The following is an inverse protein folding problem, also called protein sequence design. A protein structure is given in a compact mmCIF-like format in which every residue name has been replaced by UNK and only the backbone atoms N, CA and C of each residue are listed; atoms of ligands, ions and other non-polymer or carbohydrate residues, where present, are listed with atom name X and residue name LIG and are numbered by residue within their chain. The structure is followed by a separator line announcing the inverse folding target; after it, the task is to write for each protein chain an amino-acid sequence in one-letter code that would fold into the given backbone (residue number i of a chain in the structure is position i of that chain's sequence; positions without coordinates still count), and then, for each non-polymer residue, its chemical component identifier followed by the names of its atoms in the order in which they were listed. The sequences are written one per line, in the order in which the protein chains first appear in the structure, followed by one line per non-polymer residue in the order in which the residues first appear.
data_IF_644929078867
#
_entry.id   IF_644929078867
#
_cell.length_a   1.000
_cell.length_b   1.000
_cell.length_c   1.000
_cell.angle_alpha   90.00
_cell.angle_beta   90.00
_cell.angle_gamma   90.00
#
_symmetry.space_group_name_H-M   'P 1'
#
loop_
_entity.id
_entity.type
_entity.pdbx_description
1 polymer ?
#
# COMPACT_ATOMS: atom_id res chain seq x y z
N UNK A 1 21.75 8.91 28.79
CA UNK A 1 21.46 8.02 26.95
C UNK A 1 21.90 7.74 26.45
N UNK A 2 22.62 5.93 26.07
CA UNK A 2 23.49 5.75 25.36
C UNK A 2 22.83 5.32 23.44
N UNK A 3 21.33 5.13 23.62
CA UNK A 3 21.11 4.94 22.54
C UNK A 3 19.30 5.03 22.10
N UNK A 4 19.14 5.76 21.59
CA UNK A 4 17.87 6.43 21.13
C UNK A 4 17.28 5.59 19.75
N UNK A 5 15.93 4.99 19.90
CA UNK A 5 15.15 4.35 18.55
C UNK A 5 14.33 5.86 18.39
N UNK A 6 14.50 6.20 16.86
CA UNK A 6 12.80 7.20 16.45
C UNK A 6 12.40 6.17 15.67
N UNK A 7 11.02 6.32 15.77
CA UNK A 7 10.41 5.69 14.97
C UNK A 7 9.17 6.59 14.62
N UNK A 8 8.89 7.56 14.14
CA UNK A 8 7.73 8.73 13.72
C UNK A 8 7.44 8.16 12.66
N UNK A 9 6.10 8.23 12.67
CA UNK A 9 5.24 8.48 11.37
C UNK A 9 5.05 9.81 10.96
N UNK A 10 4.72 10.13 9.82
CA UNK A 10 4.37 11.17 8.86
C UNK A 10 3.45 12.32 9.88
N UNK A 11 3.48 13.78 9.59
CA UNK A 11 2.39 14.47 10.21
C UNK A 11 1.82 15.06 9.19
N UNK A 12 0.92 14.12 8.89
CA UNK A 12 -0.46 14.22 7.67
C UNK A 12 -0.36 15.47 7.34
N UNK A 13 -0.24 16.53 5.82
CA UNK A 13 -0.55 17.41 5.33
C UNK A 13 1.03 18.47 5.80
N UNK A 14 2.07 18.33 6.41
CA UNK A 14 3.02 19.37 7.08
C UNK A 14 4.23 18.74 7.23
N UNK A 15 4.47 17.58 7.51
CA UNK A 15 6.05 17.18 7.58
C UNK A 15 6.09 15.00 7.05
N UNK A 16 6.76 15.04 6.25
CA UNK A 16 7.37 13.44 6.01
C UNK A 16 7.84 12.69 7.11
N UNK A 17 7.38 11.61 7.43
CA UNK A 17 8.13 10.48 8.67
C UNK A 17 9.70 11.00 8.68
N UNK A 18 10.70 11.38 7.66
CA UNK A 18 11.70 10.93 7.17
C UNK A 18 12.19 12.66 8.00
N UNK A 19 11.61 13.26 7.43
CA UNK A 19 11.78 14.95 8.01
C UNK A 19 11.74 15.11 9.68
N UNK A 20 10.54 14.21 9.98
CA UNK A 20 10.34 14.15 11.61
C UNK A 20 11.99 13.59 11.97
N UNK A 21 11.98 12.50 11.62
CA UNK A 21 12.83 11.51 12.71
C UNK A 21 14.57 12.00 12.16
N UNK A 22 14.57 13.28 11.31
CA UNK A 22 15.92 14.17 10.92
C UNK A 22 15.96 15.12 11.98
N UNK A 23 15.05 15.79 12.45
CA UNK A 23 14.87 16.63 12.92
C UNK A 23 14.87 16.34 14.40
N UNK A 24 14.12 15.08 15.00
CA UNK A 24 14.39 14.58 15.89
C UNK A 24 15.99 14.19 16.52
N UNK A 25 16.21 13.52 15.50
CA UNK A 25 17.77 12.91 15.32
C UNK A 25 18.98 14.29 15.76
N UNK A 26 18.62 15.68 15.19
CA UNK A 26 19.35 16.30 14.58
C UNK A 26 19.30 16.96 16.51
N UNK A 27 17.95 17.43 16.72
CA UNK A 27 18.11 17.84 18.84
C UNK A 27 18.25 16.96 19.54
N UNK A 28 18.57 15.83 19.48
CA UNK A 28 18.79 14.81 20.66
C UNK A 28 20.69 14.72 20.29
N UNK A 29 21.03 14.74 18.97
CA UNK A 29 22.68 15.35 19.28
C UNK A 29 22.96 16.57 19.53
N UNK A 30 22.30 17.34 19.29
CA UNK A 30 22.44 18.81 20.48
C UNK A 30 22.68 18.71 21.66
N UNK A 31 21.70 18.01 22.30
CA UNK A 31 21.80 18.02 23.37
C UNK A 31 22.94 16.27 24.40
N UNK A 32 22.61 15.73 22.97
CA UNK A 32 23.29 14.58 23.46
C UNK A 32 25.02 13.93 22.51
N UNK A 33 25.33 14.25 22.36
CA UNK A 33 26.69 14.74 20.98
C UNK A 33 27.02 12.91 20.50
N UNK A 34 27.43 12.14 21.82
CA UNK A 34 27.61 10.70 21.79
C UNK A 34 26.34 9.34 21.83
N UNK A 35 25.04 10.26 22.01
CA UNK A 35 23.87 9.13 21.81
C UNK A 35 24.25 8.33 20.20
N UNK A 36 23.88 7.28 20.37
CA UNK A 36 23.70 6.91 19.33
C UNK A 36 21.53 6.64 18.65
N UNK A 37 21.60 6.79 17.61
CA UNK A 37 20.20 7.24 17.14
C UNK A 37 20.18 6.07 16.37
N UNK A 38 18.90 5.52 16.44
CA UNK A 38 18.38 4.41 14.92
C UNK A 38 17.33 5.15 14.55
N UNK A 39 17.09 5.29 13.62
CA UNK A 39 16.17 6.16 13.04
C UNK A 39 15.61 5.55 11.79
N UNK A 40 13.82 5.07 12.06
CA UNK A 40 13.24 3.97 11.45
C UNK A 40 11.84 4.80 11.04
N UNK A 41 11.58 5.83 10.57
CA UNK A 41 11.08 6.36 9.74
C UNK A 41 9.55 6.03 9.27
N UNK A 42 8.83 5.59 9.90
CA UNK A 42 7.59 4.37 9.26
C UNK A 42 6.70 4.99 8.20
N UNK A 43 6.08 4.29 7.87
CA UNK A 43 4.72 4.84 6.41
C UNK A 43 4.06 3.34 6.89
N UNK A 44 3.12 3.56 6.82
CA UNK A 44 1.20 2.23 7.14
C UNK A 44 1.29 1.93 5.80
N UNK A 45 2.20 2.03 4.67
CA UNK A 45 1.76 1.70 3.35
C UNK A 45 1.37 2.83 2.53
N UNK A 46 1.90 3.92 2.77
CA UNK A 46 1.13 5.58 2.21
C UNK A 46 2.77 5.97 1.58
N UNK A 47 2.31 7.07 1.67
CA UNK A 47 3.66 8.20 1.20
C UNK A 47 5.16 7.49 1.78
N UNK A 48 6.20 7.47 1.50
CA UNK A 48 7.08 6.90 2.14
C UNK A 48 7.00 5.92 2.20
N UNK A 49 6.42 4.93 2.21
CA UNK A 49 6.47 3.60 2.21
C UNK A 49 8.02 2.63 2.10
N UNK A 50 8.64 3.40 0.31
CA UNK A 50 9.64 3.37 -0.26
C UNK A 50 10.74 3.91 0.52
N UNK A 51 10.89 4.64 0.98
CA UNK A 51 11.74 5.61 1.44
C UNK A 51 12.24 4.80 2.74
N UNK A 52 11.08 4.64 3.32
CA UNK A 52 11.02 3.93 4.91
C UNK A 52 12.11 2.73 4.71
N UNK A 53 11.66 1.66 4.12
CA UNK A 53 12.17 0.67 3.87
C UNK A 53 13.50 0.50 3.22
N UNK A 54 14.16 1.57 2.56
CA UNK A 54 15.05 1.16 2.03
C UNK A 54 16.21 1.95 2.47
N UNK A 55 15.60 2.38 3.43
CA UNK A 55 16.64 3.33 4.51
C UNK A 55 17.24 2.16 5.67
N UNK A 56 16.70 1.39 5.80
CA UNK A 56 16.31 -0.04 6.83
C UNK A 56 17.01 -1.47 6.12
N UNK A 57 16.60 -2.08 4.88
CA UNK A 57 16.99 -2.93 4.52
C UNK A 57 17.77 -2.85 3.32
N UNK A 58 18.98 -3.67 3.25
CA UNK A 58 20.19 -3.09 2.17
C UNK A 58 19.04 -3.63 0.64
N UNK A 59 18.95 -2.80 -0.13
CA UNK A 59 18.66 -2.37 -1.37
C UNK A 59 19.20 -1.35 -2.60
N UNK A 60 18.35 -1.32 -3.46
CA UNK A 60 18.36 -0.21 -4.57
C UNK A 60 17.29 0.31 -4.88
N UNK A 61 17.18 1.61 -5.85
CA UNK A 61 15.68 2.36 -6.00
C UNK A 61 15.93 2.15 -7.04
N UNK A 62 14.77 1.11 -7.86
CA UNK A 62 15.09 0.95 -9.48
C UNK A 62 14.12 2.27 -10.19
N UNK A 63 14.35 3.25 -10.97
CA UNK A 63 13.20 4.55 -11.25
C UNK A 63 12.79 3.51 -12.93
N UNK A 64 11.40 3.83 -13.25
CA UNK A 64 10.91 3.71 -14.08
C UNK A 64 9.73 4.31 -14.87
N UNK A 65 9.83 4.84 -15.86
CA UNK A 65 8.68 5.29 -15.92
C UNK A 65 7.54 4.39 -17.10
N UNK A 66 6.21 4.87 -15.65
CA UNK A 66 4.89 3.73 -15.88
C UNK A 66 3.77 4.55 -16.40
N UNK A 67 3.02 3.93 -16.69
CA UNK A 67 1.52 4.84 -16.59
C UNK A 67 0.82 5.29 -15.47
N UNK A 68 0.62 6.59 -15.31
CA UNK A 68 0.22 6.78 -13.81
C UNK A 68 -1.84 7.12 -13.98
N UNK A 69 -1.99 7.41 -12.86
CA UNK A 69 -3.36 6.94 -12.52
C UNK A 69 -4.61 8.16 -13.82
N UNK A 70 -4.06 8.98 -14.86
CA UNK A 70 -4.70 9.63 -15.69
C UNK A 70 -4.49 8.76 -16.93
N UNK A 71 -3.17 7.72 -16.90
CA UNK A 71 -2.95 6.97 -18.51
C UNK A 71 -1.40 7.60 -18.82
N UNK A 72 -0.96 8.88 -18.86
CA UNK A 72 -0.32 9.85 -19.00
C UNK A 72 1.33 8.77 -18.69
N UNK A 73 1.99 8.92 -19.29
CA UNK A 73 3.43 8.51 -18.79
C UNK A 73 4.03 9.04 -17.51
N UNK A 74 4.37 8.73 -16.23
CA UNK A 74 4.76 9.40 -15.10
C UNK A 74 6.02 8.44 -14.81
N UNK A 75 6.94 9.55 -14.29
CA UNK A 75 8.04 8.81 -13.96
C UNK A 75 7.96 8.08 -12.13
N UNK A 76 8.42 6.83 -12.14
CA UNK A 76 8.18 6.26 -10.77
C UNK A 76 9.28 5.52 -10.58
N UNK A 77 9.38 4.74 -9.48
CA UNK A 77 10.49 3.92 -8.42
C UNK A 77 10.24 2.44 -8.23
N UNK A 78 10.52 1.91 -7.83
CA UNK A 78 10.12 0.61 -6.93
C UNK A 78 11.43 0.33 -6.20
N UNK A 79 11.86 -0.20 -4.93
CA UNK A 79 13.02 -0.67 -4.33
C UNK A 79 13.56 -2.26 -4.58
N UNK A 80 14.50 -2.48 -4.90
CA UNK A 80 14.86 -3.78 -5.13
C UNK A 80 15.98 -4.36 -4.12
N UNK A 81 15.87 -5.13 -3.03
CA UNK A 81 15.97 -5.33 -1.66
C UNK A 81 17.05 -7.14 -2.41
N UNK A 82 17.96 -6.86 -1.83
CA UNK A 82 18.88 -7.50 -1.70
C UNK A 82 18.83 -9.23 -2.11
N UNK A 83 18.14 -9.46 -1.10
CA UNK A 83 17.13 -11.12 -0.43
C UNK A 83 16.02 -11.14 -2.27
N UNK A 84 16.43 -10.64 -2.79
CA UNK A 84 15.37 -10.57 -3.96
C UNK A 84 13.75 -10.64 -3.70
N UNK A 85 13.45 -9.61 -2.74
CA UNK A 85 12.27 -8.73 -2.22
C UNK A 85 12.44 -7.50 -2.96
N UNK A 86 11.12 -7.17 -3.82
CA UNK A 86 10.44 -5.75 -4.09
C UNK A 86 9.77 -5.11 -3.38
N UNK A 87 9.85 -4.01 -3.19
CA UNK A 87 9.15 -3.16 -2.25
C UNK A 87 8.52 -1.67 -3.32
N UNK A 88 6.84 -1.92 -3.20
CA UNK A 88 6.44 -0.98 -4.43
C UNK A 88 5.53 -0.10 -3.29
N UNK A 89 5.19 1.46 -3.71
CA UNK A 89 4.66 2.28 -3.29
C UNK A 89 3.56 2.44 -4.37
N UNK A 90 2.25 1.95 -3.85
CA UNK A 90 1.32 2.63 -4.79
C UNK A 90 0.74 3.94 -5.34
N UNK A 91 1.33 4.43 -4.13
CA UNK A 91 1.07 5.65 -4.68
C UNK A 91 1.94 6.15 -5.71
N UNK A 92 3.49 5.90 -5.79
CA UNK A 92 4.51 6.39 -6.65
C UNK A 92 3.92 6.22 -8.44
N UNK A 93 2.74 5.44 -8.09
CA UNK A 93 2.49 4.83 -10.04
C UNK A 93 0.95 4.93 -10.25
N UNK A 94 -0.18 5.29 -9.03
CA UNK A 94 -1.62 5.57 -8.83
C UNK A 94 -1.77 5.86 -7.78
N UNK A 95 -1.14 6.85 -6.97
CA UNK A 95 -1.56 8.00 -6.03
C UNK A 95 -1.72 9.50 -5.97
N UNK A 96 -2.77 9.69 -5.20
CA UNK A 96 -3.38 11.10 -5.61
C UNK A 96 -2.47 12.18 -6.30
N UNK A 97 -1.14 12.14 -5.42
CA UNK A 97 0.28 13.60 -5.68
C UNK A 97 0.33 12.80 -7.23
N UNK A 98 0.70 11.81 -7.77
CA UNK A 98 0.82 11.70 -9.47
C UNK A 98 -0.19 12.28 -10.37
N UNK A 99 -1.31 12.53 -9.37
CA UNK A 99 -2.92 12.92 -10.42
C UNK A 99 -3.05 14.36 -10.51
N UNK A 100 -3.80 15.18 -11.37
CA UNK A 100 -4.35 16.18 -11.73
C UNK A 100 -5.18 16.69 -10.64
N UNK A 101 -6.16 18.02 -10.40
CA UNK A 101 -6.96 18.65 -9.63
C UNK A 101 -7.83 17.89 -9.94
N UNK A 102 -8.36 17.71 -11.17
CA UNK A 102 -9.73 17.14 -11.76
C UNK A 102 -9.61 15.85 -11.97
N UNK A 103 -8.75 15.05 -10.66
CA UNK A 103 -8.82 13.38 -10.63
C UNK A 103 -10.30 12.91 -10.56
N UNK A 104 -10.53 12.03 -11.36
CA UNK A 104 -11.58 10.80 -11.43
C UNK A 104 -11.50 9.69 -10.98
N UNK A 105 -11.61 9.75 -9.42
CA UNK A 105 -11.06 7.71 -9.07
C UNK A 105 -11.65 6.86 -10.14
N UNK A 106 -13.10 6.86 -10.33
CA UNK A 106 -13.06 6.31 -11.02
C UNK A 106 -13.01 5.52 -12.81
N UNK A 107 -12.46 6.69 -13.40
CA UNK A 107 -12.00 6.86 -14.32
C UNK A 107 -10.26 6.10 -14.47
N UNK A 108 -9.23 6.77 -13.22
CA UNK A 108 -8.20 6.45 -12.90
C UNK A 108 -7.91 5.48 -12.96
N UNK A 109 -6.54 5.00 -12.74
CA UNK A 109 -5.90 3.18 -13.37
C UNK A 109 -4.44 2.70 -12.15
N UNK A 110 -4.70 1.95 -11.92
CA UNK A 110 -3.44 0.88 -11.11
C UNK A 110 -2.74 0.51 -12.17
N UNK A 111 -2.71 0.58 -13.43
CA UNK A 111 -1.72 -0.20 -14.17
C UNK A 111 -0.25 -0.19 -14.22
N UNK A 112 -0.05 1.48 -13.92
CA UNK A 112 1.28 1.65 -13.77
C UNK A 112 1.82 0.50 -12.27
N UNK A 113 1.26 0.46 -11.63
CA UNK A 113 1.81 -0.28 -10.44
C UNK A 113 1.80 -1.94 -10.91
N UNK A 114 0.91 -2.77 -11.97
CA UNK A 114 1.44 -3.52 -12.49
C UNK A 114 2.70 -3.62 -13.38
N UNK A 115 3.18 -2.33 -14.04
CA UNK A 115 4.64 -2.46 -14.83
C UNK A 115 5.41 -2.66 -13.76
N UNK A 116 5.10 -1.88 -12.88
CA UNK A 116 6.56 -1.86 -11.42
C UNK A 116 6.55 -3.19 -10.62
N UNK A 117 5.19 -4.41 -10.84
CA UNK A 117 5.80 -5.71 -10.35
C UNK A 117 5.95 -5.98 -11.27
N UNK A 118 5.58 -6.25 -13.05
CA UNK A 118 6.21 -6.80 -13.73
C UNK A 118 7.74 -6.85 -13.77
N UNK A 119 7.89 -5.48 -14.16
CA UNK A 119 9.90 -4.80 -13.75
C UNK A 119 10.47 -5.84 -13.32
N UNK A 120 9.78 -5.68 -11.75
CA UNK A 120 9.99 -6.27 -10.36
C UNK A 120 10.64 -7.69 -10.81
N UNK A 121 10.21 -8.50 -11.21
CA UNK A 121 10.12 -9.64 -11.77
C UNK A 121 10.88 -10.09 -12.31
N UNK A 122 11.18 -9.79 -13.55
CA UNK A 122 12.06 -9.19 -14.82
C UNK A 122 13.45 -9.04 -13.81
N UNK A 123 13.55 -8.50 -13.00
CA UNK A 123 14.73 -8.06 -12.29
C UNK A 123 14.67 -9.59 -11.10
N UNK A 124 14.04 -10.66 -11.31
CA UNK A 124 14.47 -11.56 -10.34
C UNK A 124 13.65 -11.44 -8.99
N UNK A 125 13.11 -10.41 -8.65
CA UNK A 125 12.05 -10.66 -7.37
C UNK A 125 11.14 -11.50 -7.03
N UNK A 126 11.41 -12.64 -6.20
CA UNK A 126 10.13 -13.72 -5.80
C UNK A 126 8.92 -13.47 -4.56
N UNK A 127 9.51 -12.19 -3.52
CA UNK A 127 8.36 -11.89 -3.16
C UNK A 127 8.33 -10.17 -3.32
N UNK A 128 7.14 -9.56 -2.97
CA UNK A 128 6.76 -8.17 -3.41
C UNK A 128 5.78 -7.45 -2.54
N UNK A 129 6.33 -6.67 -1.74
CA UNK A 129 5.69 -5.99 -0.75
C UNK A 129 5.19 -4.76 -1.68
N UNK A 130 3.88 -4.52 -0.99
CA UNK A 130 2.86 -3.56 -1.74
C UNK A 130 2.41 -2.72 -0.56
N UNK A 131 2.49 -1.13 -0.54
CA UNK A 131 1.48 -0.38 0.41
C UNK A 131 0.89 0.40 -0.47
N UNK A 132 -0.25 -0.02 -0.14
CA UNK A 132 -1.56 0.80 -0.62
C UNK A 132 -2.08 1.72 0.18
N UNK A 133 -1.51 3.04 0.37
CA UNK A 133 -1.69 4.01 1.09
C UNK A 133 -1.87 4.68 -0.25
N UNK A 134 -2.29 6.18 -0.02
CA UNK A 134 -1.92 7.45 -0.74
C UNK A 134 -2.80 6.99 -2.34
N UNK A 135 -3.70 6.11 -2.63
CA UNK A 135 -4.43 6.03 -4.17
C UNK A 135 -4.76 6.76 -4.76
N UNK A 136 -5.04 6.79 -5.90
CA UNK A 136 -5.77 8.34 -6.84
C UNK A 136 -7.39 7.81 -7.45
N UNK A 137 -7.27 6.12 -7.30
CA UNK A 137 -7.76 4.93 -7.78
C UNK A 137 -9.47 4.16 -7.22
N UNK A 138 -10.21 3.66 -8.10
CA UNK A 138 -11.26 2.77 -7.56
C UNK A 138 -11.72 1.92 -8.75
N UNK A 139 -10.61 1.07 -9.05
CA UNK A 139 -10.52 0.00 -10.13
C UNK A 139 -10.76 -1.67 -9.79
N UNK A 140 -10.91 -1.51 -8.34
CA UNK A 140 -10.38 -2.97 -7.84
C UNK A 140 -9.43 -3.62 -8.56
N UNK A 141 -8.16 -2.68 -8.68
CA UNK A 141 -7.02 -3.67 -9.08
C UNK A 141 -7.12 -3.77 -10.31
N UNK A 142 -7.90 -3.79 -11.71
CA UNK A 142 -7.95 -4.19 -12.97
C UNK A 142 -6.85 -4.12 -13.47
N UNK A 143 -6.97 -2.40 -13.56
CA UNK A 143 -5.57 -2.11 -14.06
C UNK A 143 -4.08 -2.60 -13.85
N UNK A 144 -3.82 -2.91 -12.05
CA UNK A 144 -2.90 -3.41 -12.05
C UNK A 144 -2.48 -5.00 -12.20
N UNK A 145 -3.75 -5.47 -12.36
CA UNK A 145 -4.04 -7.16 -12.98
C UNK A 145 -3.81 -7.41 -14.52
N UNK A 146 -4.59 -6.28 -15.46
CA UNK A 146 -4.09 -5.72 -16.64
C UNK A 146 -2.83 -5.93 -17.11
N UNK A 147 -1.85 -5.19 -16.33
CA UNK A 147 -0.67 -5.09 -16.64
C UNK A 147 0.30 -6.55 -16.52
N UNK A 148 -0.52 -6.98 -15.49
CA UNK A 148 0.53 -8.74 -15.21
C UNK A 148 -0.07 -9.34 -16.29
N UNK A 149 -1.00 -9.24 -17.16
CA UNK A 149 -1.82 -10.27 -17.87
C UNK A 149 -2.64 -10.82 -18.27
N UNK A 150 -3.52 -10.16 -16.76
CA UNK A 150 -5.01 -10.77 -16.71
C UNK A 150 -6.21 -9.65 -17.77
N UNK A 151 -6.83 -11.06 -18.42
CA UNK A 151 -7.83 -10.65 -19.87
C UNK A 151 -9.33 -10.58 -18.88
N UNK A 152 -9.96 -9.58 -18.75
CA UNK A 152 -11.04 -9.44 -18.80
C UNK A 152 -11.84 -9.16 -19.61
N UNK A 153 -13.44 -10.00 -19.55
CA UNK A 153 -14.33 -9.76 -20.98
C UNK A 153 -15.81 -9.95 -20.28
N UNK A 154 -16.69 -8.92 -21.96
CA UNK A 154 -17.94 -8.89 -21.62
C UNK A 154 -18.76 -10.19 -22.05
N UNK A 155 -20.20 -10.04 -21.41
CA UNK A 155 -21.13 -10.64 -21.86
C UNK A 155 -20.95 -11.23 -23.38
N UNK A 156 -20.84 -10.62 -24.10
CA UNK A 156 -20.24 -10.71 -25.86
C UNK A 156 -19.38 -11.36 -25.99
N UNK A 157 -18.32 -11.90 -24.92
CA UNK A 157 -16.88 -12.61 -25.04
C UNK A 157 -16.04 -11.30 -25.64
N UNK A 158 -15.89 -10.20 -25.46
CA UNK A 158 -15.68 -9.39 -26.22
C UNK A 158 -14.03 -8.56 -24.94
N UNK A 159 -12.99 -8.54 -25.62
CA UNK A 159 -11.87 -8.22 -24.51
C UNK A 159 -12.31 -6.61 -23.62
N UNK A 160 -12.33 -6.53 -22.87
CA UNK A 160 -12.83 -4.72 -22.20
C UNK A 160 -11.38 -4.77 -21.00
N UNK A 161 -11.20 -3.31 -20.71
CA UNK A 161 -10.53 -2.62 -20.24
C UNK A 161 -11.40 -2.12 -18.80
N UNK A 162 -11.22 -3.04 -17.76
CA UNK A 162 -12.05 -2.09 -16.81
C UNK A 162 -11.61 -1.10 -16.09
N UNK A 163 -12.72 -0.07 -15.51
CA UNK A 163 -12.13 0.89 -14.71
C UNK A 163 -13.40 1.15 -13.50
N UNK A 164 -13.51 1.87 -12.70
CA UNK A 164 -14.33 1.87 -11.48
C UNK A 164 -15.70 1.50 -11.88
N UNK A 165 -16.09 2.85 -13.04
CA UNK A 165 -17.03 2.88 -13.62
C UNK A 165 -17.62 1.86 -14.39
N UNK A 166 -16.94 0.81 -14.95
CA UNK A 166 -17.31 -0.60 -16.00
C UNK A 166 -16.89 -1.96 -15.43
N UNK A 167 -16.54 -1.61 -13.93
CA UNK A 167 -16.22 -3.01 -13.48
C UNK A 167 -17.34 -4.37 -13.28
N UNK A 168 -18.77 -4.12 -13.94
CA UNK A 168 -20.62 -4.26 -13.95
C UNK A 168 -20.15 -5.28 -14.97
N UNK A 169 -19.21 -4.71 -16.05
CA UNK A 169 -19.69 -5.37 -17.12
C UNK A 169 -18.33 -6.32 -17.50
N UNK A 170 -17.59 -6.61 -16.22
CA UNK A 170 -17.04 -7.77 -16.37
C UNK A 170 -17.75 -9.11 -16.51
N UNK A 171 -17.34 -10.43 -16.76
CA UNK A 171 -18.13 -11.66 -17.16
C UNK A 171 -17.42 -12.72 -17.20
N UNK A 172 -15.98 -12.66 -17.44
CA UNK A 172 -15.63 -13.39 -17.45
C UNK A 172 -13.98 -13.24 -16.94
N UNK A 173 -12.90 -13.45 -16.44
CA UNK A 173 -11.52 -13.15 -16.26
C UNK A 173 -10.63 -14.22 -16.83
N UNK A 174 -9.80 -14.52 -17.72
CA UNK A 174 -9.00 -15.23 -18.19
C UNK A 174 -7.55 -14.89 -17.38
N UNK A 175 -6.68 -16.19 -17.57
CA UNK A 175 -5.22 -15.85 -17.11
C UNK A 175 -3.99 -16.59 -17.92
N UNK A 176 -4.59 -16.57 -19.39
CA UNK A 176 -3.84 -16.91 -20.31
C UNK A 176 -2.21 -16.59 -20.37
N UNK A 177 -2.44 -15.43 -20.33
CA UNK A 177 -0.83 -14.69 -20.42
C UNK A 177 0.17 -14.32 -19.31
N UNK A 178 -0.72 -14.88 -18.48
CA UNK A 178 0.47 -14.83 -17.02
C UNK A 178 0.96 -15.92 -17.45
N UNK A 179 2.28 -15.11 -16.65
CA UNK A 179 3.45 -16.05 -16.96
C UNK A 179 3.49 -17.08 -15.49
N UNK A 180 4.22 -18.06 -15.43
CA UNK A 180 4.27 -19.31 -14.69
C UNK A 180 5.57 -18.50 -13.14
N UNK A 181 6.00 -17.64 -13.71
CA UNK A 181 6.93 -16.75 -12.61
C UNK A 181 6.59 -16.01 -11.98
N UNK A 182 5.27 -15.21 -12.31
CA UNK A 182 4.04 -14.60 -11.48
C UNK A 182 3.20 -15.42 -10.55
N UNK A 183 2.95 -16.61 -10.63
CA UNK A 183 2.42 -17.52 -10.07
C UNK A 183 2.80 -18.10 -9.35
N UNK A 184 4.11 -17.50 -8.93
CA UNK A 184 5.25 -17.97 -7.71
C UNK A 184 5.49 -17.30 -6.64
N UNK A 185 5.20 -16.05 -7.51
CA UNK A 185 5.53 -14.55 -6.83
C UNK A 185 4.76 -14.89 -5.45
N UNK A 186 4.99 -14.41 -4.48
CA UNK A 186 4.14 -14.26 -3.22
C UNK A 186 3.76 -12.93 -2.71
N UNK A 187 3.18 -12.07 -2.57
CA UNK A 187 3.12 -11.08 -1.91
C UNK A 187 2.14 -10.34 -0.82
N UNK A 188 2.69 -9.42 -0.61
CA UNK A 188 2.14 -9.21 1.11
C UNK A 188 2.24 -7.56 1.00
N UNK A 189 0.12 -7.13 0.86
CA UNK A 189 0.03 -6.28 1.02
C UNK A 189 -0.06 -5.37 2.67
N UNK A 190 0.44 -4.00 2.58
CA UNK A 190 0.70 -3.32 3.49
C UNK A 190 -0.10 -2.43 3.97
N UNK A 191 -1.29 -2.03 5.14
CA UNK A 191 -2.45 -1.59 4.73
C UNK A 191 -2.54 -1.29 6.37
N UNK A 192 -3.29 -0.02 6.71
CA UNK A 192 -3.43 0.20 8.28
C UNK A 192 -5.10 0.39 7.95
N UNK A 193 -5.60 0.16 7.25
CA UNK A 193 -7.55 0.07 6.73
C UNK A 193 -7.94 -0.91 7.14
N UNK A 194 -8.79 -1.35 7.87
CA UNK A 194 -9.90 -2.76 7.78
C UNK A 194 -11.13 -2.48 6.88
N UNK A 195 -11.23 -1.44 6.49
CA UNK A 195 -12.26 -0.91 5.39
C UNK A 195 -12.81 -2.39 4.31
N UNK A 196 -13.89 -3.07 4.43
CA UNK A 196 -13.98 -4.03 3.14
C UNK A 196 -14.33 -3.62 1.89
N UNK A 197 -14.53 -4.48 0.75
CA UNK A 197 -14.25 -3.93 -0.17
C UNK A 197 -15.31 -3.25 -0.37
N UNK A 198 -16.65 -3.58 0.15
CA UNK A 198 -18.26 -2.74 -0.04
C UNK A 198 -18.41 -2.68 0.28
N UNK A 199 -19.79 -1.61 1.13
CA UNK A 199 -20.44 -1.43 1.71
C UNK A 199 -20.48 -0.14 2.38
N UNK A 200 -21.18 0.27 3.44
CA UNK A 200 -21.06 1.76 3.75
C UNK A 200 -19.69 1.95 4.64
N UNK A 201 -19.33 0.75 5.42
CA UNK A 201 -17.64 1.17 5.24
C UNK A 201 -16.78 0.94 4.21
N UNK A 202 -17.12 0.82 3.02
CA UNK A 202 -16.16 -0.40 1.59
C UNK A 202 -15.23 1.25 1.33
N UNK A 203 -14.71 0.67 0.24
CA UNK A 203 -13.48 1.41 -0.63
C UNK A 203 -14.37 2.60 -1.25
N UNK A 204 -15.70 2.36 -1.79
CA UNK A 204 -15.80 3.69 -2.90
C UNK A 204 -16.70 4.50 -1.72
N UNK A 205 -17.52 4.02 -0.86
CA UNK A 205 -18.11 4.85 0.15
C UNK A 205 -17.66 6.01 1.32
N UNK A 206 -16.59 4.80 1.61
CA UNK A 206 -14.93 5.77 2.44
C UNK A 206 -14.14 6.62 2.05
N UNK A 207 -13.93 6.21 0.66
CA UNK A 207 -12.66 6.84 -0.04
C UNK A 207 -12.56 7.64 -1.18
N UNK A 208 -13.70 7.34 -1.51
CA UNK A 208 -13.96 8.54 -3.20
C UNK A 208 -13.98 9.66 -3.34
N UNK A 209 -14.60 10.06 -2.15
CA UNK A 209 -15.00 11.84 -2.27
C UNK A 209 -13.32 12.49 -1.52
N UNK A 210 -12.95 11.93 -1.29
CA UNK A 210 -11.76 12.27 -0.81
C UNK A 210 -10.52 11.74 -2.43
N UNK A 211 -10.63 11.39 -3.18
CA UNK A 211 -9.78 11.09 -3.95
C UNK A 211 -10.61 11.97 -5.80
N UNK A 212 -11.30 12.47 -5.13
CA UNK A 212 -12.31 13.61 -6.08
C UNK A 212 -13.71 13.04 -6.97
N UNK A 213 -14.09 11.76 -6.45
CA UNK A 213 -15.36 11.41 -6.69
C UNK A 213 -16.60 12.76 -6.52
N UNK A 214 -17.45 13.05 -7.62
CA UNK A 214 -18.83 13.57 -6.95
C UNK A 214 -19.82 13.19 -6.35
N UNK A 215 -20.45 13.08 -5.51
CA UNK A 215 -21.82 11.78 -5.13
C UNK A 215 -22.22 11.46 -5.46
N UNK A 216 -22.78 12.16 -6.60
CA UNK A 216 -23.39 10.91 -7.91
C UNK A 216 -22.45 9.71 -7.99
N UNK A 217 -21.31 10.12 -7.96
CA UNK A 217 -20.45 9.08 -8.83
C UNK A 217 -19.94 7.55 -7.94
N UNK A 218 -19.86 8.34 -6.28
CA UNK A 218 -19.72 7.69 -5.39
C UNK A 218 -20.47 6.24 -5.26
N UNK A 219 -22.30 6.47 -5.82
CA UNK A 219 -22.99 5.34 -5.93
C UNK A 219 -22.86 4.70 -7.04
N UNK A 220 -22.75 5.07 -8.15
CA UNK A 220 -22.42 4.22 -9.23
C UNK A 220 -21.03 3.01 -9.11
N UNK A 221 -19.71 3.75 -8.37
CA UNK A 221 -18.82 3.11 -8.10
C UNK A 221 -19.10 1.95 -7.18
N UNK A 222 -19.82 2.56 -6.10
CA UNK A 222 -20.36 1.02 -5.04
C UNK A 222 -20.90 0.02 -6.02
N UNK A 223 -21.74 0.50 -6.84
CA UNK A 223 -22.85 -0.35 -7.39
C UNK A 223 -22.20 -1.43 -8.42
N UNK A 224 -20.80 -0.91 -9.18
CA UNK A 224 -19.97 -1.61 -9.75
C UNK A 224 -18.81 -2.19 -9.06
N UNK A 225 -18.45 -2.05 -7.33
CA UNK A 225 -17.69 -2.90 -6.87
C UNK A 225 -18.57 -3.69 -6.62
N UNK A 226 -19.66 -3.78 -6.09
CA UNK A 226 -20.90 -5.12 -5.39
C UNK A 226 -20.72 -5.63 -6.65
N UNK A 227 -20.79 -5.07 -7.66
CA UNK A 227 -20.83 -6.03 -9.36
C UNK A 227 -20.06 -7.77 -9.11
N UNK A 228 -19.05 -6.26 -9.18
CA UNK A 228 -17.28 -7.50 -9.54
C UNK A 228 -16.87 -8.04 -7.97
N UNK A 229 -17.19 -7.67 -6.89
CA UNK A 229 -17.13 -8.82 -5.69
C UNK A 229 -17.91 -9.92 -5.82
N UNK A 230 -19.58 -9.76 -6.33
CA UNK A 230 -20.62 -10.91 -6.87
C UNK A 230 -19.86 -11.69 -7.81
N UNK A 231 -19.37 -11.14 -8.63
CA UNK A 231 -18.63 -12.23 -10.04
C UNK A 231 -17.77 -12.59 -9.46
N UNK A 232 -16.32 -12.29 -8.24
CA UNK A 232 -15.43 -13.05 -7.75
C UNK A 232 -15.98 -13.96 -6.66
N UNK A 233 -17.10 -13.99 -5.88
CA UNK A 233 -17.27 -14.57 -4.71
C UNK A 233 -18.63 -15.83 -5.51
N UNK A 234 -19.38 -15.42 -6.78
CA UNK A 234 -20.22 -16.60 -6.99
C UNK A 234 -19.50 -17.29 -8.29
N UNK A 235 -18.74 -16.86 -9.19
CA UNK A 235 -18.34 -17.34 -10.83
C UNK A 235 -16.98 -18.30 -9.54
N UNK A 236 -15.89 -17.63 -9.23
CA UNK A 236 -14.89 -17.77 -8.70
C UNK A 236 -14.72 -18.27 -7.61
N UNK A 237 -15.35 -18.57 -6.55
CA UNK A 237 -15.47 -18.59 -4.93
C UNK A 237 -14.52 -18.35 -4.39
N UNK A 238 -13.47 -17.23 -4.69
CA UNK A 238 -13.43 -16.36 -3.83
C UNK A 238 -14.10 -15.25 -2.60
N UNK A 239 -13.35 -15.46 -1.50
CA UNK A 239 -13.42 -14.52 -0.41
C UNK A 239 -12.86 -13.12 -0.89
N UNK A 240 -14.09 -12.24 -0.55
CA UNK A 240 -13.62 -10.51 -1.20
C UNK A 240 -13.91 -10.15 0.13
N UNK A 241 -14.64 -10.79 1.05
CA UNK A 241 -15.01 -9.91 2.29
C UNK A 241 -14.21 -9.98 3.26
N UNK A 242 -12.77 -9.68 3.52
CA UNK A 242 -11.82 -9.60 4.28
C UNK A 242 -11.21 -8.32 5.31
N UNK A 243 -10.54 -7.99 6.02
CA UNK A 243 -10.36 -6.64 6.17
C UNK A 243 -8.75 -5.87 5.69
N UNK A 244 -9.87 -4.80 4.98
CA UNK A 244 -8.30 -4.15 4.42
C UNK A 244 -8.78 -4.56 2.96
N UNK A 245 -9.56 -4.78 2.36
CA UNK A 245 -10.13 -5.20 1.29
C UNK A 245 -10.25 -4.06 0.79
N UNK A 246 -10.86 -2.81 0.96
CA UNK A 246 -11.25 -1.88 0.26
C UNK A 246 -10.05 -0.80 0.01
N UNK A 247 -9.17 -1.22 0.94
CA UNK A 247 -7.51 -0.63 0.75
C UNK A 247 -7.40 0.05 -0.66
N UNK A 248 -6.80 1.04 -0.95
CA UNK A 248 -6.35 1.37 -2.49
C UNK A 248 -7.33 1.42 -3.32
N UNK A 249 -8.99 1.58 -2.78
CA UNK A 249 -9.90 1.16 -3.83
C UNK A 249 -10.11 0.00 -4.62
N UNK A 250 -9.43 -1.43 -3.83
CA UNK A 250 -9.97 -2.35 -4.28
C UNK A 250 -8.32 -3.00 -4.75
N UNK A 251 -7.60 -2.12 -4.61
CA UNK A 251 -6.26 -2.33 -5.82
C UNK A 251 -5.53 -3.90 -5.38
N UNK A 252 -5.83 -4.55 -4.01
CA UNK A 252 -5.26 -5.84 -3.72
C UNK A 252 -6.32 -6.80 -3.94
N UNK A 253 -7.46 -6.80 -4.56
CA UNK A 253 -8.26 -8.05 -4.65
C UNK A 253 -7.93 -8.89 -5.28
N UNK A 254 -7.75 -8.53 -6.67
CA UNK A 254 -7.40 -9.30 -7.73
C UNK A 254 -5.86 -10.24 -7.37
N UNK A 255 -4.97 -9.81 -6.73
CA UNK A 255 -3.91 -10.18 -6.05
C UNK A 255 -4.13 -11.16 -5.25
N UNK A 256 -4.96 -10.85 -3.98
CA UNK A 256 -5.45 -11.82 -2.78
C UNK A 256 -6.07 -13.21 -3.38
N UNK A 257 -6.91 -13.07 -4.64
CA UNK A 257 -8.32 -14.01 -5.33
C UNK A 257 -7.23 -15.07 -5.69
N UNK A 258 -6.04 -13.94 -7.03
CA UNK A 258 -5.47 -15.68 -7.64
C UNK A 258 -4.23 -15.40 -7.75
N UNK A 259 -3.61 -15.16 -6.99
CA UNK A 259 -2.00 -15.36 -6.24
C UNK A 259 -1.62 -15.28 -5.02
N UNK A 260 -0.92 -15.92 -4.68
CA UNK A 260 -0.82 -15.85 -3.11
C UNK A 260 0.02 -15.21 -2.52
N UNK A 261 -1.31 -13.88 -1.94
CA UNK A 261 -1.26 -13.02 -2.00
C UNK A 261 -1.80 -13.09 0.15
N UNK A 262 -0.91 -12.06 0.76
CA UNK A 262 -1.07 -11.86 2.55
C UNK A 262 -1.27 -10.16 2.72
N UNK A 263 -2.26 -10.08 3.61
CA UNK A 263 -2.61 -8.76 3.88
C UNK A 263 -1.98 -8.37 5.02
N UNK A 264 -0.89 -7.59 5.15
CA UNK A 264 -0.35 -7.13 6.42
C UNK A 264 -1.17 -5.71 7.20
N UNK A 265 -2.00 -6.28 8.09
CA UNK A 265 -2.58 -4.51 8.60
C UNK A 265 -1.79 -4.20 9.83
N UNK A 266 -1.80 -3.27 9.44
CA UNK A 266 -0.74 -1.83 10.40
C UNK A 266 0.50 -2.50 10.99
N UNK A 267 1.06 -1.68 11.55
CA UNK A 267 2.80 -1.77 11.58
C UNK A 267 3.15 -3.18 12.31
N UNK A 268 2.25 -3.56 12.88
CA UNK A 268 3.04 -4.90 13.41
C UNK A 268 4.08 -5.66 12.32
N UNK A 269 3.34 -5.70 11.24
CA UNK A 269 4.10 -7.01 10.10
C UNK A 269 5.57 -6.02 9.54
N UNK A 270 5.69 -4.44 9.53
CA UNK A 270 6.77 -3.78 9.77
C UNK A 270 7.24 -4.26 10.80
N UNK A 271 7.32 -3.85 11.84
CA UNK A 271 7.72 -4.33 12.79
C UNK A 271 8.92 -5.55 12.85
N UNK A 272 7.90 -7.03 12.75
CA UNK A 272 8.33 -8.16 12.82
C UNK A 272 9.68 -8.40 11.63
N UNK A 273 9.64 -7.79 10.09
CA UNK A 273 10.39 -7.77 9.22
C UNK A 273 11.75 -6.80 10.18
N UNK A 274 11.20 -5.46 10.60
CA UNK A 274 12.38 -4.81 11.26
C UNK A 274 13.12 -5.80 12.03
N UNK A 275 13.13 -7.13 12.77
CA UNK A 275 13.38 -7.64 14.11
C UNK A 275 13.09 -6.21 14.94
N UNK A 276 12.17 -5.71 15.24
CA UNK A 276 11.93 -5.01 15.92
C UNK A 276 12.25 -4.73 17.51
N UNK A 277 12.27 -5.86 17.77
CA UNK A 277 12.26 -6.61 19.48
C UNK A 277 14.17 -6.59 19.78
N UNK A 278 14.74 -6.93 19.03
CA UNK A 278 16.22 -7.33 19.03
C UNK A 278 17.00 -5.60 18.81
N UNK A 279 15.99 -4.50 18.17
CA UNK A 279 16.62 -3.15 18.06
C UNK A 279 15.88 -2.15 19.22
N UNK A 280 14.71 -2.86 19.81
CA UNK A 280 14.22 -2.43 21.31
C UNK A 280 15.42 -3.52 22.71
N UNK A 281 15.96 -4.32 22.19
CA UNK A 281 16.84 -4.93 23.51
C UNK A 281 17.87 -4.05 23.86
N UNK A 282 18.58 -2.88 22.79
CA UNK A 282 20.17 -2.59 23.22
C UNK A 282 19.57 -0.89 23.38
N UNK A 283 18.19 -0.45 23.16
CA UNK A 283 17.53 0.58 23.43
C UNK A 283 17.62 1.50 24.86
N UNK A 284 17.74 2.81 25.29
CA UNK A 284 16.98 2.90 26.24
C UNK A 284 16.18 3.80 26.60
N UNK A 285 15.49 4.13 25.48
CA UNK A 285 14.13 5.05 24.89
C UNK A 285 14.05 4.66 23.34
N UNK A 286 12.42 4.85 23.25
CA UNK A 286 12.22 4.96 22.23
C UNK A 286 11.17 6.30 22.13
N UNK A 287 11.52 7.13 20.68
CA UNK A 287 10.08 8.42 20.45
C UNK A 287 9.50 7.98 19.11
N UNK A 288 8.01 8.50 19.23
CA UNK A 288 7.42 8.11 18.08
C UNK A 288 6.62 9.47 18.10
N UNK A 289 6.01 9.28 17.32
CA UNK A 289 5.13 10.88 17.10
C UNK A 289 4.01 10.59 15.41
N UNK A 290 3.16 11.32 15.68
CA UNK A 290 2.24 11.59 14.21
C UNK A 290 1.71 12.74 14.66
N UNK A 291 1.25 13.32 12.98
CA UNK A 291 0.30 14.23 12.87
C UNK A 291 -0.82 14.59 13.62
N UNK A 292 -1.74 13.69 14.06
CA UNK A 292 -3.02 13.42 15.08
C UNK A 292 -2.83 12.55 15.79
N UNK A 293 -2.60 12.69 16.64
CA UNK A 293 -3.06 11.08 17.78
C UNK A 293 -4.91 11.55 18.38
N UNK A 294 -5.61 10.32 17.80
CA UNK A 294 -6.54 10.60 17.65
C UNK A 294 -7.70 9.02 18.63
N UNK A 295 -8.66 9.05 18.65
CA UNK A 295 -9.38 7.50 19.04
C UNK A 295 -9.07 6.29 18.00
N UNK A 296 -8.60 6.54 16.62
CA UNK A 296 -8.43 5.54 15.88
C UNK A 296 -7.01 5.36 15.48
N UNK A 297 -5.76 5.80 16.24
CA UNK A 297 -4.36 5.49 17.24
C UNK A 297 -4.37 4.92 17.89
N UNK A 298 -5.95 4.92 18.49
CA UNK A 298 -5.15 4.44 19.80
C UNK A 298 -6.00 2.54 19.92
N UNK A 299 -6.49 2.43 18.28
CA UNK A 299 -7.45 1.44 17.97
C UNK A 299 -6.83 0.48 17.21
N UNK A 300 -5.53 0.34 17.14
CA UNK A 300 -4.37 -0.37 16.41
C UNK A 300 -3.52 0.45 14.98
N UNK A 301 -3.58 1.40 15.11
CA UNK A 301 -2.65 1.95 14.35
C UNK A 301 -0.87 1.68 14.82
N UNK A 302 -0.11 2.29 13.95
CA UNK A 302 1.72 2.78 14.37
C UNK A 302 1.93 2.57 15.66
N UNK A 303 1.51 3.84 16.08
CA UNK A 303 1.68 4.45 17.88
C UNK A 303 1.28 2.80 18.70
N UNK A 304 0.19 2.53 18.49
CA UNK A 304 -0.13 1.56 19.24
C UNK A 304 0.58 -0.35 19.29
N UNK A 305 0.84 -0.23 17.71
CA UNK A 305 1.72 -1.22 18.07
C UNK A 305 3.57 -1.27 18.15
N UNK A 306 4.08 0.03 18.43
CA UNK A 306 5.35 0.20 18.64
C UNK A 306 4.63 0.25 20.43
N UNK A 307 3.79 1.04 20.85
CA UNK A 307 3.73 0.83 22.48
C UNK A 307 3.81 -0.73 22.69
N UNK A 308 3.12 -1.29 22.54
CA UNK A 308 3.15 -2.77 22.73
C UNK A 308 3.94 -3.64 22.67
N UNK A 309 5.27 -3.41 21.86
CA UNK A 309 6.52 -3.75 21.79
C UNK A 309 7.34 -3.12 22.84
N UNK A 310 7.15 -1.94 23.34
CA UNK A 310 8.04 -1.29 24.04
C UNK A 310 7.72 -1.59 25.49
N UNK A 311 6.42 -1.28 25.58
CA UNK A 311 5.84 -2.17 27.29
C UNK A 311 6.10 -3.87 27.33
N UNK A 312 5.67 -4.67 25.86
CA UNK A 312 6.84 -5.84 26.55
C UNK A 312 8.09 -6.00 26.37
N UNK A 313 8.97 -4.88 26.02
CA UNK A 313 10.17 -5.33 26.13
C UNK A 313 11.26 -4.16 27.50
N UNK A 314 9.97 -3.81 28.51
CA UNK A 314 10.18 -3.00 29.43
C UNK A 314 11.07 -1.72 28.59
N UNK A 315 10.80 -1.34 27.82
CA UNK A 315 11.23 0.06 27.10
C UNK A 315 10.60 1.28 27.37
N UNK A 316 11.01 2.54 27.76
CA UNK A 316 10.29 3.36 27.51
C UNK A 316 10.31 4.29 26.38
N UNK A 317 8.32 4.73 25.96
CA UNK A 317 7.97 4.94 24.88
C UNK A 317 7.69 6.71 25.34
#
# INVERSE_FOLDING_TARGET
MKKVVLIPDSYKGSLSSQSVAAIMSEVIHQHHPGCQIVSIPISDGGEGFLDCLLQIFPGKRIPLTVKGPQGYRINSAYGLLSNRVAIIELALASGLLQASVDNDPGLATTFGVGELIHDAILHGANEIWIGLGGSATNDGGCGLAEALGMEFFSKEGLLIHPNGYTLSQIQSIALNKISDALLKVHFTLFTDVTNPLCGLSGASHVFAAQKGAPSTATILLEENMQAFSRLLSQQYQFLTDYAGAGAAGGAGVLLRCFFNTTVALGIEEVLNRLNFDTILSQADVVITGEGRLDQQTLKGKAISGIASRCYKSNVPL
#
